data_IF_847311156026
#
_entry.id   IF_847311156026
#
_cell.length_a   1.000
_cell.length_b   1.000
_cell.length_c   1.000
_cell.angle_alpha   90.00
_cell.angle_beta   90.00
_cell.angle_gamma   90.00
#
_symmetry.space_group_name_H-M   'P 1'
#
loop_
_entity.id
_entity.type
_entity.pdbx_description
1 polymer ?
#
# COMPACT_ATOMS: atom_id res chain seq x y z
N UNK A 1 18.54 27.60 29.45
CA UNK A 1 17.28 27.98 30.36
C UNK A 1 16.20 29.01 29.20
N UNK A 2 16.18 29.58 28.46
CA UNK A 2 15.89 30.19 27.49
C UNK A 2 14.68 29.73 26.50
N UNK A 3 14.94 28.04 25.90
CA UNK A 3 14.13 27.23 25.26
C UNK A 3 12.92 27.09 26.25
N UNK A 4 13.06 26.36 27.03
CA UNK A 4 11.92 25.94 28.22
C UNK A 4 10.80 26.93 27.70
N UNK A 5 11.28 28.21 28.57
CA UNK A 5 10.35 29.17 28.89
C UNK A 5 9.76 29.82 27.25
N UNK A 6 10.34 29.75 26.37
CA UNK A 6 9.69 30.02 24.97
C UNK A 6 8.45 28.74 24.78
N UNK A 7 8.70 27.14 25.17
CA UNK A 7 7.54 26.09 24.97
C UNK A 7 6.92 26.00 25.86
N UNK A 8 6.85 27.02 27.20
CA UNK A 8 5.88 27.06 27.88
C UNK A 8 5.00 28.43 27.54
N UNK A 9 5.89 29.24 27.22
CA UNK A 9 4.65 29.92 26.65
C UNK A 9 3.98 30.04 25.49
N UNK A 10 4.53 29.01 24.79
CA UNK A 10 3.81 28.04 23.56
C UNK A 10 2.49 27.23 23.60
N UNK A 11 3.02 26.80 24.50
CA UNK A 11 2.21 25.86 25.52
C UNK A 11 0.88 26.79 25.57
N UNK A 12 1.09 27.32 26.84
CA UNK A 12 -0.32 28.60 27.05
C UNK A 12 -1.04 29.37 26.38
N UNK A 13 -0.17 29.83 25.31
CA UNK A 13 -0.91 30.46 24.42
C UNK A 13 -1.86 29.27 23.35
N UNK A 14 -1.38 28.27 23.15
CA UNK A 14 -2.42 26.93 22.67
C UNK A 14 -3.39 27.06 23.50
N UNK A 15 -3.19 26.81 24.99
CA UNK A 15 -4.34 26.30 25.69
C UNK A 15 -5.54 27.44 25.47
N UNK A 16 -4.61 28.45 25.11
CA UNK A 16 -5.93 29.82 25.76
C UNK A 16 -7.09 30.10 24.25
N UNK A 17 -6.17 29.83 23.12
CA UNK A 17 -6.51 29.76 21.71
C UNK A 17 -7.47 28.59 21.70
N UNK A 18 -7.49 27.46 22.20
CA UNK A 18 -8.40 26.31 21.91
C UNK A 18 -8.96 25.88 23.39
N UNK A 19 -9.19 26.83 24.02
CA UNK A 19 -10.21 26.85 25.60
C UNK A 19 -11.63 26.71 24.77
N UNK A 20 -12.16 27.64 23.92
CA UNK A 20 -13.48 28.24 23.31
C UNK A 20 -14.18 26.88 22.30
N UNK A 21 -12.87 26.16 21.81
CA UNK A 21 -13.57 24.67 20.96
C UNK A 21 -13.67 23.82 21.88
N UNK A 22 -13.84 23.39 22.74
CA UNK A 22 -14.42 21.87 23.48
C UNK A 22 -15.74 22.08 23.41
N UNK A 23 -16.76 22.91 23.15
CA UNK A 23 -18.48 22.45 23.25
C UNK A 23 -19.02 23.06 21.97
N UNK A 24 -18.56 22.79 20.62
CA UNK A 24 -19.36 22.28 19.56
C UNK A 24 -18.90 21.45 19.04
N UNK A 25 -20.02 20.62 18.65
CA UNK A 25 -20.32 19.31 17.72
C UNK A 25 -20.42 19.36 16.31
N UNK A 26 -19.01 19.71 15.94
CA UNK A 26 -19.32 19.92 14.00
C UNK A 26 -19.78 18.76 13.58
N UNK A 27 -21.02 18.88 12.94
CA UNK A 27 -21.41 17.66 12.60
C UNK A 27 -20.47 17.42 11.54
N UNK A 28 -20.10 15.98 10.97
CA UNK A 28 -19.05 16.24 9.74
C UNK A 28 -19.85 16.07 8.05
N UNK A 29 -18.89 17.15 7.30
CA UNK A 29 -19.44 17.23 5.92
C UNK A 29 -19.58 15.80 5.69
N UNK A 30 -20.98 15.34 4.92
CA UNK A 30 -21.49 14.48 4.08
C UNK A 30 -20.78 14.54 2.56
N UNK A 31 -20.07 13.25 1.80
CA UNK A 31 -19.22 13.77 0.89
C UNK A 31 -20.57 14.63 0.11
N UNK A 32 -19.61 15.62 -0.93
CA UNK A 32 -20.74 15.79 -2.01
C UNK A 32 -21.30 14.66 -3.30
N UNK A 33 -22.60 15.08 -2.87
CA UNK A 33 -23.36 14.19 -3.69
C UNK A 33 -23.03 13.94 -5.38
N UNK A 34 -22.48 12.92 -5.33
CA UNK A 34 -21.83 12.19 -6.83
C UNK A 34 -22.75 13.01 -8.29
N UNK A 35 -21.49 13.55 -9.01
CA UNK A 35 -22.32 14.40 -9.60
C UNK A 35 -22.70 13.62 -11.02
N UNK A 36 -22.38 12.30 -11.15
CA UNK A 36 -22.85 11.14 -11.93
C UNK A 36 -24.26 10.71 -11.75
N UNK A 37 -24.50 10.57 -10.81
CA UNK A 37 -26.05 10.22 -10.13
C UNK A 37 -27.19 11.27 -10.30
N UNK A 38 -26.83 12.25 -10.73
CA UNK A 38 -27.38 13.45 -10.59
C UNK A 38 -27.94 13.40 -12.31
N UNK A 39 -27.50 13.46 -12.73
CA UNK A 39 -27.53 13.69 -14.27
C UNK A 39 -27.91 12.44 -14.86
N UNK A 40 -27.64 11.26 -14.26
CA UNK A 40 -28.43 9.82 -14.76
C UNK A 40 -29.90 10.08 -13.63
N UNK A 41 -30.04 9.93 -12.56
CA UNK A 41 -31.18 10.47 -12.19
C UNK A 41 -32.51 11.60 -13.47
N UNK A 42 -31.73 12.55 -13.63
CA UNK A 42 -32.36 13.71 -14.18
C UNK A 42 -32.85 13.01 -16.03
N UNK A 43 -32.31 12.05 -16.58
CA UNK A 43 -32.16 11.34 -17.71
C UNK A 43 -33.43 10.61 -17.43
N UNK A 44 -33.36 10.02 -16.28
CA UNK A 44 -34.68 8.94 -15.88
C UNK A 44 -35.68 9.52 -15.92
N UNK A 45 -36.02 10.69 -14.95
CA UNK A 45 -37.11 11.32 -15.27
C UNK A 45 -37.93 12.04 -16.19
N UNK A 46 -36.74 12.66 -17.10
CA UNK A 46 -37.31 13.03 -18.60
C UNK A 46 -38.01 12.16 -19.23
N UNK A 47 -37.50 10.72 -19.50
CA UNK A 47 -37.57 9.66 -20.08
C UNK A 47 -39.38 9.51 -19.21
N UNK A 48 -39.84 9.23 -18.05
CA UNK A 48 -40.67 8.67 -17.57
C UNK A 48 -41.60 10.01 -17.32
N UNK A 49 -41.24 11.28 -17.93
CA UNK A 49 -42.08 12.71 -18.28
C UNK A 49 -42.63 12.27 -19.47
N UNK A 50 -41.89 11.65 -20.36
CA UNK A 50 -42.21 11.47 -22.09
C UNK A 50 -43.51 10.50 -22.09
N UNK A 51 -43.42 8.78 -21.17
CA UNK A 51 -44.18 7.97 -21.29
C UNK A 51 -45.32 8.66 -20.85
N UNK A 52 -45.18 9.62 -19.81
CA UNK A 52 -46.86 10.19 -19.10
C UNK A 52 -47.63 10.68 -20.08
N UNK A 53 -46.83 11.61 -20.75
CA UNK A 53 -47.07 12.65 -22.32
C UNK A 53 -47.94 11.73 -22.99
N UNK A 54 -47.07 10.52 -22.90
CA UNK A 54 -47.51 9.84 -24.51
C UNK A 54 -48.70 9.00 -23.86
N UNK A 55 -48.89 8.90 -22.88
CA UNK A 55 -50.44 7.63 -21.89
C UNK A 55 -51.25 8.66 -21.79
N UNK A 56 -51.02 10.18 -22.12
CA UNK A 56 -51.71 11.23 -22.03
C UNK A 56 -52.40 11.91 -20.80
N UNK A 57 -51.52 11.08 -20.11
CA UNK A 57 -52.10 11.32 -18.35
C UNK A 57 -51.49 12.97 -18.02
N UNK A 58 -50.71 13.32 -18.80
CA UNK A 58 -50.46 14.74 -18.10
C UNK A 58 -50.52 16.19 -19.24
N UNK A 59 -51.26 17.18 -19.05
CA UNK A 59 -51.54 18.30 -19.83
C UNK A 59 -50.05 18.60 -20.96
N UNK A 60 -50.19 18.86 -22.03
CA UNK A 60 -48.99 19.28 -22.70
C UNK A 60 -48.60 20.59 -21.93
N UNK A 61 -49.57 21.64 -21.41
CA UNK A 61 -48.87 22.66 -20.54
C UNK A 61 -48.24 22.14 -19.30
N UNK A 62 -48.23 21.56 -18.84
CA UNK A 62 -47.67 20.69 -17.57
C UNK A 62 -46.23 20.06 -18.04
N UNK A 63 -46.60 19.44 -19.10
CA UNK A 63 -45.00 18.23 -19.93
C UNK A 63 -44.02 19.71 -20.23
N UNK A 64 -44.71 20.71 -20.82
CA UNK A 64 -43.62 21.80 -21.01
C UNK A 64 -42.72 22.23 -19.96
N UNK A 65 -43.32 23.10 -18.48
CA UNK A 65 -43.58 23.48 -17.44
C UNK A 65 -42.11 22.33 -16.82
N UNK A 66 -42.56 20.96 -16.64
CA UNK A 66 -41.95 20.48 -15.65
C UNK A 66 -40.24 19.79 -16.52
N UNK A 67 -40.04 19.65 -17.93
CA UNK A 67 -39.36 19.50 -18.82
C UNK A 67 -38.32 20.69 -18.75
N UNK A 68 -39.05 21.95 -18.43
CA UNK A 68 -38.08 22.92 -18.55
C UNK A 68 -37.34 23.03 -17.63
N UNK A 69 -37.93 22.78 -16.26
CA UNK A 69 -37.49 22.41 -14.64
C UNK A 69 -36.72 21.52 -14.37
N UNK A 70 -36.77 20.51 -15.21
CA UNK A 70 -35.75 19.66 -15.50
C UNK A 70 -34.52 19.81 -16.05
N UNK A 71 -34.35 20.32 -17.18
CA UNK A 71 -33.20 20.41 -18.04
C UNK A 71 -32.45 21.88 -17.18
N UNK A 72 -33.32 23.12 -16.50
CA UNK A 72 -32.41 24.18 -16.04
C UNK A 72 -32.42 23.37 -15.10
N UNK A 73 -32.61 22.45 -14.09
CA UNK A 73 -31.70 21.99 -12.87
C UNK A 73 -30.48 21.07 -12.89
N UNK A 74 -30.45 20.39 -14.30
CA UNK A 74 -29.62 19.24 -14.22
C UNK A 74 -28.48 20.19 -14.99
N UNK A 75 -28.45 21.02 -15.67
CA UNK A 75 -27.51 21.48 -16.89
C UNK A 75 -27.41 22.86 -16.53
N UNK A 76 -28.08 23.42 -15.88
CA UNK A 76 -27.55 25.50 -15.29
C UNK A 76 -27.08 25.21 -14.11
N UNK A 77 -25.77 24.82 -13.74
CA UNK A 77 -25.22 24.99 -12.37
C UNK A 77 -24.54 26.17 -12.71
N UNK A 78 -24.41 27.32 -12.13
CA UNK A 78 -23.32 28.05 -11.68
C UNK A 78 -22.25 27.37 -11.51
N UNK A 79 -20.78 27.37 -11.81
CA UNK A 79 -19.47 27.09 -11.57
C UNK A 79 -19.90 26.55 -10.25
N UNK A 80 -19.58 25.37 -9.95
CA UNK A 80 -19.43 24.45 -8.56
C UNK A 80 -17.96 25.44 -8.14
N UNK A 81 -18.14 26.00 -6.76
CA UNK A 81 -16.98 26.80 -6.47
C UNK A 81 -16.98 28.42 -6.90
N UNK A 82 -18.03 29.26 -6.47
CA UNK A 82 -18.02 30.43 -6.13
C UNK A 82 -17.76 29.90 -4.03
N UNK A 83 -16.60 29.20 -3.55
CA UNK A 83 -16.40 28.78 -2.26
C UNK A 83 -16.27 29.92 -1.15
N UNK A 84 -17.21 30.02 -0.36
CA UNK A 84 -17.73 31.16 -0.04
C UNK A 84 -16.21 31.64 1.02
N UNK A 85 -15.73 33.25 0.61
CA UNK A 85 -14.01 33.13 1.40
C UNK A 85 -13.97 32.80 2.85
N UNK A 86 -13.36 31.83 2.86
CA UNK A 86 -12.97 31.44 4.26
C UNK A 86 -13.41 32.12 5.16
N UNK A 87 -13.22 31.95 6.23
CA UNK A 87 -13.65 33.35 7.47
C UNK A 87 -12.22 33.60 7.83
N UNK A 88 -12.13 34.58 7.43
CA UNK A 88 -10.15 35.61 7.83
C UNK A 88 -9.81 34.31 9.10
N UNK A 89 -10.57 34.01 9.81
CA UNK A 89 -9.68 33.07 11.20
C UNK A 89 -9.49 31.67 10.78
N UNK A 90 -9.77 30.89 9.32
CA UNK A 90 -9.38 29.99 9.03
C UNK A 90 -8.16 30.16 8.09
N UNK A 91 -8.20 31.29 7.55
CA UNK A 91 -6.88 31.69 6.52
C UNK A 91 -5.70 31.82 7.81
N UNK A 92 -6.06 32.80 8.56
CA UNK A 92 -4.69 32.82 9.63
C UNK A 92 -4.44 31.44 10.59
N UNK A 93 -5.45 30.42 10.36
CA UNK A 93 -5.10 29.20 11.33
C UNK A 93 -4.15 28.32 10.53
N UNK A 94 -4.32 28.60 8.96
CA UNK A 94 -4.02 27.83 7.96
C UNK A 94 -2.68 28.37 7.63
N UNK A 95 -2.50 29.69 7.28
CA UNK A 95 -0.76 30.33 7.10
C UNK A 95 -0.42 29.94 8.25
N UNK A 96 -0.47 30.32 9.82
CA UNK A 96 0.48 29.52 10.87
C UNK A 96 0.53 28.15 11.01
N UNK A 97 -0.57 27.31 10.41
CA UNK A 97 0.11 25.60 10.18
C UNK A 97 1.40 25.73 9.21
N UNK A 98 1.22 26.47 8.20
CA UNK A 98 1.75 26.47 7.14
C UNK A 98 3.16 27.30 7.27
N UNK A 99 3.15 27.78 8.25
CA UNK A 99 4.65 28.82 8.47
C UNK A 99 5.19 28.07 9.47
N UNK A 100 4.37 27.29 10.23
CA UNK A 100 5.49 26.26 11.84
C UNK A 100 5.94 25.18 10.43
N UNK A 101 5.00 24.58 10.20
CA UNK A 101 5.34 23.51 8.77
C UNK A 101 6.57 23.79 8.00
N UNK A 102 6.87 24.43 7.51
CA UNK A 102 7.90 25.46 6.83
C UNK A 102 9.28 25.86 7.14
N UNK A 103 8.86 26.11 8.85
CA UNK A 103 10.00 26.50 9.58
C UNK A 103 10.43 25.17 10.36
N UNK A 104 9.52 23.85 10.53
CA UNK A 104 9.50 22.63 10.64
C UNK A 104 10.66 22.30 9.52
N UNK A 105 10.19 22.33 8.59
CA UNK A 105 10.84 21.69 7.71
C UNK A 105 12.38 22.25 6.80
N UNK A 106 12.54 23.72 7.15
CA UNK A 106 13.82 24.39 7.16
C UNK A 106 14.66 24.06 7.97
N UNK A 107 14.52 23.49 9.05
CA UNK A 107 15.35 22.99 10.35
C UNK A 107 15.60 21.41 10.48
N UNK A 108 14.64 20.65 9.94
CA UNK A 108 14.81 18.96 10.26
C UNK A 108 14.96 18.60 9.27
N UNK A 109 14.96 19.28 7.36
CA UNK A 109 15.17 18.26 6.16
C UNK A 109 16.40 18.79 6.47
N UNK A 110 17.48 17.64 5.67
CA UNK A 110 18.87 17.72 6.00
C UNK A 110 18.53 18.38 4.52
N UNK A 111 19.55 20.06 4.23
CA UNK A 111 19.48 20.62 3.08
C UNK A 111 20.34 19.97 1.73
N UNK A 112 20.53 18.73 1.73
CA UNK A 112 21.25 18.04 0.87
C UNK A 112 20.02 17.32 -0.16
N UNK A 113 18.69 17.46 0.48
CA UNK A 113 16.93 16.38 -0.21
C UNK A 113 17.05 17.42 -1.64
N UNK A 114 17.43 18.78 -2.26
CA UNK A 114 16.94 19.64 -2.75
C UNK A 114 17.34 19.45 -4.05
N UNK A 115 18.67 19.20 -4.60
CA UNK A 115 19.33 20.10 -6.01
C UNK A 115 19.76 19.12 -7.03
N UNK A 116 18.42 18.05 -6.94
CA UNK A 116 18.47 16.89 -8.24
C UNK A 116 17.75 17.39 -9.24
N UNK A 117 18.29 17.32 -10.03
CA UNK A 117 17.34 17.80 -11.63
C UNK A 117 16.53 16.52 -11.87
N UNK A 118 15.74 16.51 -12.44
CA UNK A 118 14.60 15.64 -12.69
C UNK A 118 15.42 14.59 -13.77
N UNK A 119 16.16 13.20 -13.35
CA UNK A 119 16.82 12.17 -14.63
C UNK A 119 18.38 12.15 -14.20
N UNK A 120 18.91 12.96 -13.31
CA UNK A 120 20.07 12.73 -12.45
C UNK A 120 20.44 11.11 -12.15
N UNK A 121 21.33 10.26 -12.53
CA UNK A 121 21.69 8.91 -11.57
C UNK A 121 22.09 9.01 -10.74
N UNK A 122 21.40 8.01 -9.66
CA UNK A 122 21.53 8.24 -7.98
C UNK A 122 23.10 7.94 -8.21
N UNK A 123 23.88 8.93 -7.52
CA UNK A 123 25.13 9.14 -7.26
C UNK A 123 25.33 8.94 -5.59
N UNK A 124 24.47 9.14 -5.00
CA UNK A 124 25.05 8.74 -3.32
C UNK A 124 25.15 7.42 -3.16
N UNK A 125 26.30 7.18 -2.27
CA UNK A 125 26.73 5.34 -1.73
C UNK A 125 25.47 5.29 -0.92
N UNK A 126 24.47 4.86 -0.91
CA UNK A 126 23.77 3.15 -0.39
C UNK A 126 24.61 3.56 0.85
N UNK A 127 24.47 3.94 2.00
CA UNK A 127 25.15 3.59 3.48
C UNK A 127 25.22 1.88 3.34
N UNK A 128 26.49 1.84 3.29
CA UNK A 128 26.97 -0.09 3.22
C UNK A 128 26.02 -0.70 4.74
N UNK A 129 25.40 -1.32 4.72
CA UNK A 129 24.20 -2.31 5.83
C UNK A 129 25.87 -2.73 6.37
N UNK A 130 25.18 -2.94 7.06
CA UNK A 130 26.48 -3.69 8.68
C UNK A 130 27.34 -4.83 7.68
N UNK A 131 28.63 -4.69 7.94
CA UNK A 131 29.57 -5.66 6.57
C UNK A 131 29.05 -6.87 7.20
N UNK A 132 29.42 -8.00 6.69
CA UNK A 132 29.27 -9.38 7.33
C UNK A 132 29.97 -10.24 8.68
N UNK A 133 31.53 -8.64 8.11
CA UNK A 133 32.02 -9.07 9.66
C UNK A 133 31.87 -8.55 10.67
N UNK A 134 31.24 -7.58 10.80
CA UNK A 134 30.33 -6.86 11.80
C UNK A 134 29.72 -7.59 12.02
N UNK A 135 28.25 -8.11 11.40
CA UNK A 135 26.98 -9.01 11.38
C UNK A 135 27.33 -10.43 12.34
N UNK A 136 29.12 -11.39 11.63
CA UNK A 136 29.47 -12.34 12.05
C UNK A 136 29.65 -11.89 13.72
N UNK A 137 30.38 -10.65 14.09
CA UNK A 137 30.99 -10.42 15.35
C UNK A 137 29.71 -10.31 16.35
N UNK A 138 28.78 -9.78 15.84
CA UNK A 138 27.50 -9.43 16.77
C UNK A 138 26.82 -10.86 16.93
N UNK A 139 26.86 -11.89 16.03
CA UNK A 139 25.85 -13.04 16.04
C UNK A 139 27.06 -14.48 17.31
N UNK A 140 28.02 -13.84 16.79
CA UNK A 140 29.04 -14.21 17.79
C UNK A 140 28.79 -14.38 19.10
N UNK A 141 28.31 -12.74 19.94
CA UNK A 141 28.62 -12.22 20.91
C UNK A 141 27.39 -12.01 21.47
N UNK A 142 26.05 -12.04 20.72
CA UNK A 142 24.74 -12.59 20.88
C UNK A 142 23.80 -13.48 19.85
N UNK A 143 24.45 -14.82 20.31
CA UNK A 143 23.85 -15.99 19.50
C UNK A 143 22.25 -16.16 19.40
N UNK A 144 21.55 -15.44 20.32
CA UNK A 144 19.91 -15.96 20.67
C UNK A 144 19.30 -14.62 19.97
N UNK A 145 20.20 -13.99 19.43
CA UNK A 145 19.67 -12.31 18.62
C UNK A 145 18.91 -12.47 17.41
N UNK A 146 17.76 -12.87 17.50
CA UNK A 146 16.79 -13.27 16.24
C UNK A 146 17.47 -11.88 14.75
N UNK A 147 17.23 -10.69 15.14
CA UNK A 147 17.29 -9.86 13.64
C UNK A 147 18.50 -10.09 13.89
N UNK A 148 19.60 -10.24 14.59
CA UNK A 148 21.28 -9.99 14.30
C UNK A 148 21.50 -11.35 12.77
N UNK A 149 20.94 -12.69 13.87
CA UNK A 149 20.85 -14.00 12.86
C UNK A 149 20.17 -13.95 11.72
N UNK A 150 18.84 -13.28 11.51
CA UNK A 150 18.39 -13.10 10.22
C UNK A 150 19.17 -12.07 9.30
N UNK A 151 19.59 -10.52 9.36
CA UNK A 151 20.44 -10.38 9.00
C UNK A 151 21.68 -11.05 8.19
N UNK A 152 22.51 -11.49 9.32
CA UNK A 152 23.78 -12.39 9.01
C UNK A 152 23.27 -13.66 7.88
N UNK A 153 22.16 -14.41 7.96
CA UNK A 153 21.96 -15.50 7.43
C UNK A 153 21.21 -14.55 5.77
N UNK A 154 20.72 -13.16 5.68
CA UNK A 154 20.44 -12.67 4.45
C UNK A 154 21.71 -12.23 4.12
N UNK A 155 22.57 -11.33 4.79
CA UNK A 155 23.70 -10.85 4.05
C UNK A 155 25.24 -12.48 3.62
N UNK A 156 24.95 -13.38 3.80
CA UNK A 156 25.28 -14.79 3.42
C UNK A 156 24.33 -15.49 1.90
N UNK A 157 23.14 -15.02 2.04
CA UNK A 157 22.66 -15.54 1.19
C UNK A 157 23.14 -14.61 -0.64
N UNK A 158 23.03 -13.16 0.04
CA UNK A 158 23.40 -12.17 -1.39
C UNK A 158 25.01 -12.37 -1.35
N UNK A 159 25.78 -12.90 -0.79
CA UNK A 159 27.26 -13.33 -1.15
C UNK A 159 26.91 -14.72 -1.64
N UNK A 160 26.12 -15.45 -1.89
CA UNK A 160 26.03 -16.82 -3.00
C UNK A 160 26.73 -17.96 -1.69
N UNK A 161 27.11 -17.34 -0.52
CA UNK A 161 27.18 -18.57 0.53
C UNK A 161 25.72 -19.49 1.36
N UNK A 162 24.97 -19.91 0.33
CA UNK A 162 23.93 -20.78 0.29
C UNK A 162 23.95 -21.65 1.83
N UNK A 163 25.39 -22.85 1.81
CA UNK A 163 24.81 -23.59 2.80
C UNK A 163 24.94 -22.47 4.45
N UNK A 164 26.12 -21.20 4.69
CA UNK A 164 25.84 -20.64 5.59
C UNK A 164 24.46 -19.69 6.03
N UNK A 165 24.17 -19.68 4.80
CA UNK A 165 22.71 -19.06 4.77
C UNK A 165 21.46 -19.99 5.67
N UNK A 166 21.76 -21.21 5.17
CA UNK A 166 20.53 -22.06 5.09
C UNK A 166 21.17 -22.63 7.00
N UNK A 167 22.64 -23.02 7.54
CA UNK A 167 22.78 -22.88 8.42
C UNK A 167 22.16 -22.20 9.71
N UNK A 168 22.12 -20.86 9.24
CA UNK A 168 21.86 -19.96 9.92
C UNK A 168 20.13 -19.42 9.97
N UNK A 169 19.40 -19.35 8.75
CA UNK A 169 17.87 -19.51 9.27
C UNK A 169 17.84 -20.90 9.63
N UNK A 170 18.04 -22.01 9.66
CA UNK A 170 17.92 -23.14 10.60
C UNK A 170 18.00 -22.66 12.08
N UNK A 171 18.93 -22.05 12.57
CA UNK A 171 19.37 -21.72 13.82
C UNK A 171 18.12 -20.70 14.32
N UNK A 172 17.82 -19.89 13.44
CA UNK A 172 17.01 -19.13 14.22
C UNK A 172 15.18 -19.79 13.91
N UNK A 173 15.29 -21.10 13.02
CA UNK A 173 14.17 -21.69 13.67
C UNK A 173 13.85 -22.55 14.46
N UNK A 174 15.08 -23.04 14.96
CA UNK A 174 15.53 -23.64 16.35
C UNK A 174 15.35 -22.85 17.77
N UNK A 175 15.00 -21.29 17.30
CA UNK A 175 14.74 -20.42 18.78
C UNK A 175 13.52 -19.90 18.18
N UNK A 176 13.16 -19.65 17.14
CA UNK A 176 11.61 -19.33 16.83
C UNK A 176 11.27 -19.72 15.72
N UNK A 177 10.14 -20.76 15.84
CA UNK A 177 9.69 -22.06 14.69
C UNK A 177 8.73 -21.34 13.84
N UNK A 178 8.03 -20.22 14.36
CA UNK A 178 7.08 -19.55 13.19
C UNK A 178 7.59 -18.57 12.73
N UNK A 179 8.97 -18.28 12.64
CA UNK A 179 9.80 -16.55 12.33
C UNK A 179 9.37 -16.93 10.63
N UNK A 180 8.37 -16.76 9.47
CA UNK A 180 8.15 -16.32 8.36
C UNK A 180 9.51 -15.84 7.60
N UNK A 181 9.86 -14.66 8.35
CA UNK A 181 11.18 -14.49 7.37
C UNK A 181 12.09 -15.58 7.33
N UNK A 182 12.84 -16.12 8.54
CA UNK A 182 13.27 -17.69 8.35
C UNK A 182 13.09 -18.49 7.16
N UNK A 183 11.43 -18.51 7.41
CA UNK A 183 10.81 -19.80 6.62
C UNK A 183 11.01 -19.23 4.91
N UNK A 184 10.77 -17.89 4.89
CA UNK A 184 11.27 -17.19 3.60
C UNK A 184 12.24 -17.60 2.95
N UNK A 185 13.28 -16.82 3.97
CA UNK A 185 14.42 -16.69 3.39
C UNK A 185 15.35 -17.72 2.84
N UNK A 186 14.89 -19.16 3.61
CA UNK A 186 15.62 -20.50 3.70
C UNK A 186 14.83 -21.43 2.54
N UNK A 187 13.53 -20.55 2.03
CA UNK A 187 12.54 -21.23 1.00
C UNK A 187 12.85 -21.19 -0.68
N UNK A 188 13.82 -19.96 -0.22
CA UNK A 188 14.33 -18.98 -1.03
C UNK A 188 15.34 -19.51 -1.74
N UNK A 189 16.15 -19.83 -0.83
CA UNK A 189 17.74 -20.51 -0.85
C UNK A 189 17.82 -22.11 -1.99
N UNK A 190 16.89 -22.69 -0.54
CA UNK A 190 16.53 -24.18 -1.28
C UNK A 190 15.81 -24.44 -2.55
N UNK A 191 15.02 -23.11 -2.99
CA UNK A 191 14.74 -23.50 -4.43
C UNK A 191 15.30 -23.13 -5.41
N UNK A 192 16.23 -22.14 -5.28
CA UNK A 192 17.84 -21.67 -5.85
C UNK A 192 18.42 -22.68 -6.11
N UNK A 193 18.71 -23.41 -5.11
CA UNK A 193 19.43 -24.96 -5.07
C UNK A 193 18.96 -26.26 -5.62
N UNK A 194 17.83 -26.16 -5.87
CA UNK A 194 16.98 -27.04 -7.04
C UNK A 194 16.46 -28.29 -5.33
N UNK A 195 16.61 -27.62 -4.44
CA UNK A 195 16.28 -28.50 -3.21
C UNK A 195 14.79 -28.49 -3.07
N UNK A 196 14.11 -28.82 -3.74
CA UNK A 196 12.71 -28.14 -4.02
C UNK A 196 11.83 -28.92 -2.96
N UNK A 197 12.38 -30.00 -2.18
CA UNK A 197 11.40 -30.76 -1.52
C UNK A 197 11.42 -30.28 -0.19
N UNK A 198 12.66 -29.52 0.32
CA UNK A 198 13.14 -28.68 1.75
C UNK A 198 12.23 -27.40 1.56
N UNK A 199 12.28 -27.11 0.09
CA UNK A 199 11.47 -26.17 -0.14
C UNK A 199 9.86 -25.78 0.21
N UNK A 200 9.56 -26.66 -0.31
CA UNK A 200 8.06 -26.59 0.12
C UNK A 200 7.42 -26.88 1.46
N UNK A 201 8.04 -27.87 2.16
CA UNK A 201 8.57 -27.84 3.32
C UNK A 201 7.79 -26.61 4.27
N UNK A 202 9.24 -25.30 3.80
CA UNK A 202 9.28 -24.26 4.02
C UNK A 202 8.18 -23.31 4.11
N UNK A 203 7.72 -23.28 2.53
CA UNK A 203 6.20 -22.70 2.08
C UNK A 203 5.15 -22.91 2.59
N UNK A 204 4.99 -24.44 2.70
CA UNK A 204 3.73 -24.77 3.59
C UNK A 204 3.81 -24.59 4.54
N UNK A 205 4.70 -24.28 5.37
CA UNK A 205 4.93 -23.50 7.06
C UNK A 205 4.46 -22.27 7.14
N UNK A 206 5.00 -21.65 6.17
CA UNK A 206 4.51 -19.73 5.66
C UNK A 206 3.04 -19.56 5.44
N UNK A 207 2.79 -20.52 4.37
CA UNK A 207 0.82 -20.74 4.03
C UNK A 207 0.26 -20.94 5.03
N UNK A 208 0.73 -21.71 5.94
CA UNK A 208 -0.16 -22.04 7.43
C UNK A 208 -0.26 -20.90 7.98
N UNK A 209 0.54 -20.12 7.88
CA UNK A 209 0.47 -18.75 9.20
C UNK A 209 0.01 -17.57 8.03
N UNK A 210 0.24 -17.53 6.90
CA UNK A 210 -0.06 -16.37 5.61
C UNK A 210 -0.50 -17.31 4.47
N UNK A 211 -2.19 -17.74 4.45
CA UNK A 211 -2.68 -18.58 3.66
C UNK A 211 -2.54 -17.77 2.04
N UNK A 212 -2.29 -16.71 2.20
CA UNK A 212 -2.43 -15.51 0.66
C UNK A 212 -1.03 -14.54 0.51
N UNK A 213 -0.20 -14.86 1.62
CA UNK A 213 1.44 -14.56 1.44
C UNK A 213 1.92 -14.48 -0.15
N UNK A 214 1.74 -13.66 -0.99
CA UNK A 214 2.18 -13.30 -2.70
C UNK A 214 3.72 -14.53 -2.97
N UNK A 215 4.59 -14.09 -1.91
CA UNK A 215 5.64 -14.09 -2.37
C UNK A 215 6.02 -15.99 -2.34
N UNK A 216 5.23 -16.23 -0.86
CA UNK A 216 5.47 -17.66 -0.51
C UNK A 216 4.31 -18.56 -1.85
N UNK A 217 3.24 -18.32 -1.98
CA UNK A 217 2.81 -18.61 -3.14
C UNK A 217 3.33 -18.77 -4.38
N UNK A 218 4.04 -17.74 -4.90
CA UNK A 218 5.23 -17.69 -5.94
C UNK A 218 6.06 -18.86 -5.82
N UNK A 219 6.80 -18.63 -4.99
CA UNK A 219 7.79 -19.53 -4.67
C UNK A 219 7.40 -21.00 -4.64
N UNK A 220 6.29 -20.99 -4.30
CA UNK A 220 5.78 -22.75 -4.02
C UNK A 220 5.64 -23.20 -5.07
N UNK A 221 4.51 -22.34 -5.76
CA UNK A 221 4.50 -22.96 -7.66
C UNK A 221 5.82 -22.87 -8.41
N UNK A 222 6.71 -22.10 -8.40
CA UNK A 222 8.10 -22.29 -9.11
C UNK A 222 8.62 -23.69 -8.35
N UNK A 223 8.59 -24.11 -7.27
CA UNK A 223 9.07 -25.50 -7.12
C UNK A 223 8.58 -26.72 -7.46
N UNK A 224 7.48 -26.47 -7.14
CA UNK A 224 6.40 -27.49 -8.05
C UNK A 224 6.66 -27.67 -9.75
N UNK A 225 6.88 -26.44 -10.14
CA UNK A 225 6.77 -26.60 -11.54
C UNK A 225 7.99 -27.21 -11.89
N UNK A 226 9.27 -26.85 -11.09
CA UNK A 226 10.47 -27.33 -10.77
C UNK A 226 10.72 -28.94 -10.94
N UNK A 227 9.73 -29.40 -9.73
CA UNK A 227 9.52 -30.68 -9.69
C UNK A 227 8.47 -32.02 -10.66
N UNK A 228 8.34 -30.91 -12.41
CA UNK A 228 7.07 -31.71 -12.84
C UNK A 228 5.90 -31.71 -12.14
N UNK A 229 5.30 -31.22 -11.06
CA UNK A 229 4.35 -31.33 -10.36
C UNK A 229 3.39 -30.05 -11.11
N UNK A 230 2.95 -30.27 -12.35
CA UNK A 230 2.45 -29.24 -12.98
C UNK A 230 1.23 -28.57 -12.32
N UNK A 231 0.30 -29.74 -11.96
CA UNK A 231 -1.08 -30.05 -11.27
C UNK A 231 -0.39 -28.54 -9.99
N UNK A 232 -0.19 -29.24 -9.33
CA UNK A 232 0.30 -28.53 -8.30
C UNK A 232 0.62 -27.08 -8.04
N UNK A 233 1.57 -26.94 -9.39
CA UNK A 233 1.87 -25.29 -10.11
C UNK A 233 0.86 -24.74 -10.71
N UNK A 234 0.00 -25.03 -11.05
CA UNK A 234 -1.15 -24.30 -11.79
C UNK A 234 -2.36 -23.85 -10.48
N UNK A 235 -2.28 -25.32 -9.99
CA UNK A 235 -3.65 -24.99 -8.54
C UNK A 235 -3.27 -23.95 -7.20
N UNK A 236 -1.99 -23.59 -7.23
CA UNK A 236 -0.96 -22.49 -6.30
C UNK A 236 -1.23 -21.30 -7.09
N UNK A 237 -0.76 -21.60 -8.84
CA UNK A 237 -0.47 -20.24 -9.28
C UNK A 237 -1.70 -19.42 -9.62
N UNK A 238 -2.82 -20.21 -9.92
CA UNK A 238 -4.15 -19.57 -10.02
C UNK A 238 -4.26 -18.93 -8.35
N UNK A 239 -4.51 -19.28 -7.27
CA UNK A 239 -4.58 -18.43 -6.09
C UNK A 239 -3.56 -17.05 -6.16
N UNK A 240 -1.91 -17.52 -6.75
CA UNK A 240 -1.39 -16.69 -6.87
C UNK A 240 -1.93 -15.47 -7.76
N UNK A 241 -2.03 -15.67 -8.86
CA UNK A 241 -2.62 -14.36 -9.91
C UNK A 241 -3.96 -13.66 -8.97
N UNK A 242 -5.09 -14.58 -8.49
CA UNK A 242 -6.12 -14.36 -7.81
C UNK A 242 -5.21 -12.68 -6.82
N UNK A 243 -4.41 -13.58 -6.44
CA UNK A 243 -3.98 -12.16 -4.57
C UNK A 243 -2.76 -11.12 -5.17
N UNK A 244 -2.26 -11.55 -6.31
CA UNK A 244 -1.07 -10.90 -6.63
C UNK A 244 -0.85 -10.43 -7.73
N UNK A 245 -1.95 -10.29 -8.65
CA UNK A 245 -2.04 -9.18 -9.71
C UNK A 245 -1.06 -8.47 -10.10
N UNK A 246 -1.18 -7.27 -8.91
CA UNK A 246 0.20 -6.14 -8.88
C UNK A 246 1.63 -6.63 -8.60
N UNK A 247 1.70 -8.13 -8.06
CA UNK A 247 3.14 -8.58 -7.94
C UNK A 247 3.90 -8.36 -8.63
N UNK A 248 4.97 -7.68 -8.37
CA UNK A 248 6.47 -8.21 -9.84
C UNK A 248 6.34 -9.15 -10.54
N UNK A 249 6.10 -10.15 -9.80
CA UNK A 249 6.25 -11.42 -10.74
C UNK A 249 5.48 -11.99 -10.74
N UNK A 250 4.18 -11.47 -11.38
CA UNK A 250 3.03 -11.91 -11.91
C UNK A 250 3.24 -11.91 -13.02
N UNK A 251 3.87 -11.08 -14.27
CA UNK A 251 4.38 -10.90 -15.45
C UNK A 251 4.93 -12.20 -15.66
N UNK A 252 5.89 -12.88 -14.99
CA UNK A 252 6.92 -13.69 -14.84
C UNK A 252 6.42 -15.16 -14.65
N UNK A 253 4.80 -15.02 -13.54
CA UNK A 253 3.99 -16.67 -13.22
C UNK A 253 3.46 -16.76 -14.84
N UNK A 254 2.61 -16.18 -15.28
CA UNK A 254 1.57 -15.90 -16.29
C UNK A 254 2.08 -17.10 -17.34
N UNK A 255 3.18 -16.90 -18.30
CA UNK A 255 3.84 -17.73 -19.27
C UNK A 255 4.15 -19.16 -18.40
N UNK A 256 4.41 -19.31 -16.97
CA UNK A 256 4.83 -20.33 -16.54
C UNK A 256 3.78 -21.53 -16.03
N UNK A 257 2.62 -20.69 -15.82
CA UNK A 257 1.30 -21.34 -15.43
C UNK A 257 0.25 -21.91 -16.67
N UNK A 258 0.58 -21.15 -18.03
CA UNK A 258 -0.19 -21.28 -19.18
C UNK A 258 0.99 -22.70 -19.32
N UNK A 259 2.39 -23.14 -19.44
CA UNK A 259 3.29 -24.09 -19.78
C UNK A 259 2.73 -25.27 -19.24
N UNK A 260 2.03 -25.39 -17.51
CA UNK A 260 1.95 -25.79 -16.84
C UNK A 260 1.04 -26.73 -16.99
N UNK A 261 -0.20 -25.62 -17.63
CA UNK A 261 -1.62 -26.05 -18.17
C UNK A 261 -1.39 -27.12 -18.91
N UNK A 262 -0.94 -26.53 -20.21
CA UNK A 262 -0.66 -27.50 -21.58
C UNK A 262 -0.29 -28.61 -21.17
N UNK A 263 1.05 -28.96 -20.20
CA UNK A 263 1.61 -30.08 -19.71
C UNK A 263 0.55 -31.04 -19.32
N UNK A 264 -0.48 -30.34 -18.42
CA UNK A 264 -1.61 -31.12 -17.99
C UNK A 264 -2.39 -31.74 -18.41
N UNK A 265 -3.01 -31.32 -19.99
CA UNK A 265 -3.93 -31.85 -20.58
C UNK A 265 -2.87 -33.02 -22.07
N UNK A 266 -1.69 -33.11 -22.18
CA UNK A 266 -1.12 -34.18 -22.68
C UNK A 266 -0.71 -35.07 -22.19
#
# INVERSE_FOLDING_TARGET
MTIALILVFLALGAIAVLSPYRVRRLPWPTDPPDARDDVARAVSSLRDLEFARAAGTIAPADYARLRGTLESGAFNRAPADARAPAPVRTLLIAALIASVAAAVATVTLPREAGDRAPGAPVTGSVPSGPSLASLEARAKASPRDIPTQLALADEYAQEGRARDAIATYQAVLALDKDSVAALDGLALILVQSNENDGALVALDRVLALRPRDPDALFLKGLALYKKQDWKGAVDVWTIYLDVGEFHPAADMVRPLYADARSRIGR
#
